data_IF_127996267012
#
_entry.id   IF_127996267012
#
_cell.length_a   1.000
_cell.length_b   1.000
_cell.length_c   1.000
_cell.angle_alpha   90.00
_cell.angle_beta   90.00
_cell.angle_gamma   90.00
#
_symmetry.space_group_name_H-M   'P 1'
#
loop_
_entity.id
_entity.type
_entity.pdbx_description
1 polymer ?
#
# COMPACT_ATOMS: atom_id res chain seq x y z
N UNK A 1 -1.84 -7.53 -8.34
CA UNK A 1 -1.34 -8.97 -7.76
C UNK A 1 0.00 -9.16 -7.04
N UNK A 2 0.25 -9.27 -5.81
CA UNK A 2 1.65 -8.86 -5.54
C UNK A 2 1.85 -10.67 -5.28
N UNK A 3 2.95 -11.08 -5.58
CA UNK A 3 3.93 -11.73 -5.68
C UNK A 3 5.60 -12.35 -5.90
N UNK A 4 5.80 -12.80 -4.42
CA UNK A 4 7.42 -13.13 -4.43
C UNK A 4 8.12 -13.70 -5.68
N UNK A 5 7.48 -14.78 -6.22
CA UNK A 5 8.04 -14.56 -7.69
C UNK A 5 8.01 -13.82 -8.94
N UNK A 6 7.11 -12.75 -9.07
CA UNK A 6 7.07 -11.61 -9.70
C UNK A 6 7.90 -10.45 -9.27
N UNK A 7 8.74 -10.58 -8.30
CA UNK A 7 9.60 -9.47 -7.54
C UNK A 7 8.67 -8.39 -7.19
N UNK A 8 7.07 -8.12 -6.68
CA UNK A 8 6.65 -6.91 -6.78
C UNK A 8 5.91 -6.95 -5.46
N UNK A 9 6.62 -7.55 -4.47
CA UNK A 9 6.23 -7.26 -2.92
C UNK A 9 6.99 -6.30 -2.00
N UNK A 10 6.10 -5.58 -1.49
CA UNK A 10 6.64 -4.46 -0.89
C UNK A 10 6.32 -4.93 1.00
N UNK A 11 7.22 -4.73 1.36
CA UNK A 11 7.21 -5.09 3.25
C UNK A 11 6.81 -3.49 3.94
N UNK A 12 5.71 -3.61 4.72
CA UNK A 12 4.93 -2.33 5.80
C UNK A 12 6.39 -1.29 6.07
N UNK A 13 7.72 -1.90 6.33
CA UNK A 13 8.92 -1.36 6.53
C UNK A 13 9.71 -0.77 5.08
N UNK A 14 9.25 -1.10 4.21
CA UNK A 14 9.58 -0.28 2.98
C UNK A 14 9.06 0.68 2.21
N UNK A 15 7.43 0.41 2.93
CA UNK A 15 6.52 1.16 2.56
C UNK A 15 6.60 2.47 3.46
N UNK A 16 6.49 2.37 4.78
CA UNK A 16 7.14 3.50 5.56
C UNK A 16 8.05 4.20 5.31
N UNK A 17 9.42 3.69 4.51
CA UNK A 17 10.55 4.65 3.92
C UNK A 17 10.38 5.38 3.16
N UNK A 18 9.11 5.22 2.29
CA UNK A 18 8.88 6.16 1.14
C UNK A 18 7.86 6.95 1.53
N UNK A 19 6.49 6.35 2.30
CA UNK A 19 5.48 7.45 3.06
C UNK A 19 5.21 7.45 4.17
N UNK A 20 4.27 8.41 5.01
CA UNK A 20 4.34 8.43 6.48
C UNK A 20 3.70 7.33 6.84
N UNK A 21 3.61 6.80 7.66
CA UNK A 21 3.26 5.66 8.11
C UNK A 21 1.73 5.78 8.68
N UNK A 22 1.17 7.28 8.67
CA UNK A 22 -0.28 7.39 8.73
C UNK A 22 -0.78 7.41 7.37
N UNK A 23 0.09 7.78 5.90
CA UNK A 23 -1.10 7.25 5.15
C UNK A 23 -0.49 6.26 4.25
N UNK A 24 0.30 5.22 4.83
CA UNK A 24 -0.22 3.59 4.54
C UNK A 24 -1.28 2.91 5.22
N UNK A 25 -1.46 3.82 6.60
CA UNK A 25 -2.66 3.30 7.35
C UNK A 25 -3.97 3.82 7.09
N UNK A 26 -4.35 4.63 6.44
CA UNK A 26 -5.02 5.52 5.69
C UNK A 26 -5.40 4.54 4.60
N UNK A 27 -4.56 4.21 3.54
CA UNK A 27 -4.63 3.19 2.50
C UNK A 27 -4.69 2.11 2.82
N UNK A 28 -4.27 1.22 3.90
CA UNK A 28 -4.70 0.11 4.56
C UNK A 28 -6.21 -0.14 4.89
N UNK A 29 -6.60 1.04 5.02
CA UNK A 29 -8.31 1.40 5.91
C UNK A 29 -8.83 1.76 5.10
N UNK A 30 -8.55 2.19 3.72
CA UNK A 30 -9.63 2.43 2.28
C UNK A 30 -10.27 1.65 1.46
N UNK A 31 -10.01 0.18 1.75
CA UNK A 31 -10.39 -0.77 1.42
C UNK A 31 -11.15 -1.95 2.04
N UNK A 32 -12.26 -1.76 1.66
CA UNK A 32 -13.67 -2.72 2.98
C UNK A 32 -12.16 -4.36 2.99
N UNK A 33 -12.04 -4.48 4.65
CA UNK A 33 -10.84 -6.00 4.89
C UNK A 33 -10.90 -7.23 3.87
N UNK A 34 -12.21 -7.74 3.50
CA UNK A 34 -13.08 -8.80 2.31
C UNK A 34 -11.98 -8.48 1.00
N UNK A 35 -12.06 -7.20 0.40
CA UNK A 35 -11.97 -7.24 -0.64
C UNK A 35 -10.30 -7.10 -1.11
N UNK A 36 -9.91 -7.78 -2.34
CA UNK A 36 -8.26 -7.66 -2.39
C UNK A 36 -8.11 -6.11 -2.40
N UNK A 37 -6.87 -6.25 -1.98
CA UNK A 37 -6.40 -4.43 -1.58
C UNK A 37 -5.12 -5.03 -2.77
N UNK A 38 -5.16 -3.75 -4.12
CA UNK A 38 -3.91 -3.34 -4.70
C UNK A 38 -3.48 -2.71 -4.50
N UNK A 39 -2.49 -2.78 -4.02
CA UNK A 39 -0.88 -2.40 -3.71
C UNK A 39 -0.24 -1.75 -5.29
N UNK A 40 -0.11 -0.69 -5.00
CA UNK A 40 0.66 0.23 -6.00
C UNK A 40 1.09 1.65 -5.62
N UNK A 41 2.02 2.14 -5.98
CA UNK A 41 2.57 3.20 -5.43
C UNK A 41 1.95 4.41 -5.85
N UNK A 42 0.81 4.23 -6.90
CA UNK A 42 0.08 5.09 -7.23
C UNK A 42 -1.03 5.38 -6.52
N UNK A 43 -1.69 4.40 -5.82
CA UNK A 43 -2.71 4.28 -4.38
C UNK A 43 -2.37 4.73 -3.66
N UNK A 44 -1.15 4.29 -2.99
CA UNK A 44 0.00 5.04 -2.06
C UNK A 44 -0.05 6.71 -2.04
N UNK A 45 0.57 7.08 -3.47
CA UNK A 45 0.04 8.50 -3.63
C UNK A 45 -0.99 9.22 -3.99
N UNK A 46 -2.11 8.55 -4.73
CA UNK A 46 -3.29 8.51 -3.78
C UNK A 46 -3.88 9.02 -2.72
N UNK A 47 -3.55 8.25 -1.94
CA UNK A 47 -3.93 8.28 -0.36
C UNK A 47 -2.76 9.43 -0.09
N UNK A 48 -1.67 9.78 -0.15
CA UNK A 48 -0.80 11.25 0.46
C UNK A 48 -1.54 12.58 -0.15
N UNK A 49 -2.67 12.11 -0.96
CA UNK A 49 -3.30 13.27 -1.61
C UNK A 49 -4.35 13.61 -0.69
N UNK A 50 -5.22 12.80 -0.32
CA UNK A 50 -6.14 13.34 0.27
C UNK A 50 -6.20 13.63 1.73
#
# INVERSE_FOLDING_TARGET
KMSKSLGNVVTIREACTHFSPKVVRFWLLGTHYRNPLSFGEEELKAAARG
#
